data_IF_904094208631
#
_entry.id   IF_904094208631
#
_cell.length_a   1.000
_cell.length_b   1.000
_cell.length_c   1.000
_cell.angle_alpha   90.00
_cell.angle_beta   90.00
_cell.angle_gamma   90.00
#
_symmetry.space_group_name_H-M   'P 1'
#
loop_
_entity.id
_entity.type
_entity.pdbx_description
1 polymer ?
#
# COMPACT_ATOMS: atom_id res chain seq x y z
N UNK A 1 2.32 -1.38 -21.42
CA UNK A 1 1.26 -1.85 -21.94
C UNK A 1 0.08 -1.73 -20.72
N UNK A 2 -0.87 -1.54 -21.14
CA UNK A 2 -2.28 -1.06 -20.11
C UNK A 2 -2.82 -2.71 -20.32
N UNK A 3 -3.76 -3.66 -19.05
CA UNK A 3 -4.07 -4.50 -19.57
C UNK A 3 -5.43 -4.49 -18.53
N UNK A 4 -6.89 -4.76 -18.95
CA UNK A 4 -7.96 -4.60 -18.35
C UNK A 4 -8.54 -5.25 -18.44
N UNK A 5 -9.67 -6.26 -17.15
CA UNK A 5 -10.49 -6.97 -17.68
C UNK A 5 -12.07 -6.83 -16.71
N UNK A 6 -13.00 -6.61 -17.28
CA UNK A 6 -14.07 -6.20 -17.02
C UNK A 6 -15.18 -7.14 -15.95
N UNK A 7 -15.96 -6.47 -15.07
CA UNK A 7 -16.50 -7.11 -13.69
C UNK A 7 -17.80 -7.70 -14.33
N UNK A 8 -18.20 -8.93 -14.44
CA UNK A 8 -19.17 -9.95 -15.05
C UNK A 8 -20.72 -9.45 -14.19
N UNK A 9 -21.26 -10.06 -14.36
CA UNK A 9 -23.17 -10.17 -13.45
C UNK A 9 -22.43 -10.57 -11.96
N UNK A 10 -21.43 -11.37 -12.03
CA UNK A 10 -21.75 -12.62 -11.06
C UNK A 10 -20.69 -11.98 -9.99
N UNK A 11 -19.87 -10.59 -10.28
CA UNK A 11 -18.69 -9.64 -9.28
C UNK A 11 -17.48 -10.43 -9.84
N UNK A 12 -16.91 -11.49 -10.35
CA UNK A 12 -15.83 -11.62 -11.20
C UNK A 12 -15.19 -10.43 -12.20
N UNK A 13 -14.36 -10.44 -11.94
CA UNK A 13 -13.14 -9.69 -13.10
C UNK A 13 -13.23 -10.19 -14.25
N UNK A 14 -12.99 -10.57 -15.65
CA UNK A 14 -12.60 -11.24 -16.46
C UNK A 14 -10.89 -11.27 -16.71
N UNK A 15 -10.31 -12.09 -17.23
CA UNK A 15 -8.95 -11.95 -17.15
C UNK A 15 -8.74 -10.60 -17.69
N UNK A 16 -7.68 -10.28 -17.83
CA UNK A 16 -6.80 -9.05 -18.07
C UNK A 16 -6.14 -8.99 -19.78
N UNK A 17 -6.26 -8.50 -20.77
CA UNK A 17 -6.56 -8.10 -21.89
C UNK A 17 -5.84 -6.80 -21.91
N UNK A 18 -4.79 -7.18 -22.83
CA UNK A 18 -4.19 -5.87 -23.31
C UNK A 18 -4.76 -4.68 -24.24
N UNK A 19 -5.27 -3.71 -23.71
CA UNK A 19 -5.93 -2.17 -24.35
C UNK A 19 -5.42 -1.38 -25.04
N UNK A 20 -4.16 -0.80 -25.06
CA UNK A 20 -3.49 -0.31 -25.93
C UNK A 20 -2.64 -0.70 -26.75
N UNK A 21 -2.93 -0.43 -27.86
CA UNK A 21 -2.14 -0.76 -29.29
C UNK A 21 -0.84 -0.63 -29.37
N UNK A 22 -0.64 1.19 -28.45
CA UNK A 22 1.20 0.86 -29.17
C UNK A 22 1.66 1.25 -27.06
N UNK A 23 3.07 0.52 -27.21
CA UNK A 23 3.61 0.92 -25.91
C UNK A 23 3.69 2.25 -25.42
N UNK A 24 3.41 2.59 -24.51
CA UNK A 24 3.23 3.78 -24.13
C UNK A 24 4.63 3.96 -23.59
N UNK A 25 5.75 5.22 -24.54
CA UNK A 25 7.41 5.13 -24.08
C UNK A 25 7.25 5.65 -22.30
N UNK A 26 8.52 5.33 -21.80
CA UNK A 26 8.51 5.48 -20.63
C UNK A 26 9.78 6.96 -21.01
N UNK A 27 9.08 8.11 -19.89
CA UNK A 27 9.25 9.56 -19.87
C UNK A 27 10.98 9.27 -19.04
N UNK A 28 11.51 8.48 -18.14
CA UNK A 28 12.34 9.18 -16.98
C UNK A 28 13.52 8.23 -17.42
N UNK A 29 14.31 8.61 -17.03
CA UNK A 29 15.69 7.92 -17.19
C UNK A 29 16.29 7.35 -15.82
N UNK A 30 15.33 7.03 -15.21
CA UNK A 30 15.15 6.15 -13.60
C UNK A 30 15.65 6.59 -12.13
N UNK A 31 15.70 7.90 -12.22
CA UNK A 31 15.56 8.78 -11.68
C UNK A 31 14.72 10.02 -10.94
N UNK A 32 13.72 9.79 -11.66
CA UNK A 32 12.56 10.92 -11.46
C UNK A 32 11.79 10.29 -11.12
N UNK A 33 10.60 9.99 -10.73
CA UNK A 33 9.11 9.84 -10.51
C UNK A 33 8.18 10.42 -11.99
N UNK A 34 7.65 10.01 -12.26
CA UNK A 34 7.07 10.19 -13.48
C UNK A 34 5.58 9.66 -13.58
N UNK A 35 3.94 10.82 -13.91
CA UNK A 35 3.02 10.26 -14.18
C UNK A 35 2.69 9.83 -15.42
N UNK A 36 1.50 8.53 -15.56
CA UNK A 36 1.21 8.35 -16.52
C UNK A 36 -0.23 8.52 -16.94
N UNK A 37 -0.91 9.09 -17.95
CA UNK A 37 -2.55 9.11 -18.26
C UNK A 37 -2.41 8.39 -19.46
N UNK A 38 -3.86 7.73 -19.44
CA UNK A 38 -4.33 6.85 -20.63
C UNK A 38 -5.53 7.22 -20.52
N UNK A 39 -6.33 7.35 -21.72
CA UNK A 39 -7.47 7.47 -21.61
C UNK A 39 -8.33 6.13 -22.30
N UNK A 40 -9.41 5.29 -21.70
CA UNK A 40 -10.02 4.40 -22.26
C UNK A 40 -11.07 4.98 -23.52
N UNK A 41 -10.52 4.38 -24.38
CA UNK A 41 -11.48 4.27 -25.97
C UNK A 41 -12.59 4.24 -25.75
N UNK A 42 -13.85 5.51 -26.17
CA UNK A 42 -15.21 6.05 -25.85
C UNK A 42 -16.19 4.15 -25.93
N UNK A 43 -16.31 3.57 -27.20
CA UNK A 43 -16.60 2.67 -27.41
C UNK A 43 -16.62 1.26 -26.54
N UNK A 44 -16.57 1.54 -25.55
CA UNK A 44 -16.36 0.26 -24.49
C UNK A 44 -17.51 0.51 -23.59
N UNK A 45 -18.29 -0.90 -23.10
CA UNK A 45 -19.36 -1.35 -22.72
C UNK A 45 -19.17 -0.27 -21.30
N UNK A 46 -20.01 0.25 -21.02
CA UNK A 46 -20.13 0.76 -19.28
C UNK A 46 -20.36 -0.36 -18.40
N UNK A 47 -19.20 -0.19 -16.94
CA UNK A 47 -19.46 -1.18 -16.34
C UNK A 47 -17.59 -0.97 -15.48
N UNK A 48 -17.89 -1.80 -14.41
CA UNK A 48 -16.52 -1.40 -13.13
C UNK A 48 -15.37 -2.27 -13.87
N UNK A 49 -14.19 -1.61 -14.07
CA UNK A 49 -13.06 -2.74 -14.82
C UNK A 49 -11.40 -2.78 -13.69
N UNK A 50 -11.24 -3.69 -14.00
CA UNK A 50 -9.66 -3.56 -13.04
C UNK A 50 -8.45 -3.49 -14.31
N UNK A 51 -7.87 -2.96 -14.23
CA UNK A 51 -7.07 -2.32 -14.77
C UNK A 51 -5.53 -3.19 -14.24
N UNK A 52 -4.33 -3.32 -14.98
CA UNK A 52 -2.60 -3.07 -14.52
C UNK A 52 -1.95 -2.72 -15.47
N UNK A 53 -1.11 -2.29 -15.37
CA UNK A 53 0.63 -1.81 -16.15
C UNK A 53 1.53 -3.10 -16.20
N UNK A 54 1.62 -3.20 -17.17
CA UNK A 54 2.89 -4.69 -17.86
C UNK A 54 3.93 -3.05 -18.20
N UNK A 55 5.20 -3.33 -17.07
CA UNK A 55 6.27 -3.08 -17.86
C UNK A 55 6.85 -3.96 -19.07
N UNK A 56 7.65 -2.97 -20.09
CA UNK A 56 8.20 -4.34 -21.14
C UNK A 56 9.52 -3.39 -21.60
N UNK A 57 10.67 -4.52 -21.05
CA UNK A 57 11.49 -4.12 -21.54
C UNK A 57 12.04 -3.60 -22.87
N UNK A 58 13.65 -3.09 -23.21
CA UNK A 58 13.56 -3.22 -24.60
C UNK A 58 14.06 -4.87 -24.98
N UNK A 59 14.28 -5.50 -24.03
CA UNK A 59 14.18 -7.05 -24.13
C UNK A 59 12.91 -8.34 -24.87
N UNK A 60 11.65 -6.89 -24.73
CA UNK A 60 10.52 -7.85 -24.77
C UNK A 60 10.03 -9.00 -23.53
N UNK A 61 10.85 -8.41 -22.64
CA UNK A 61 10.22 -9.17 -20.93
C UNK A 61 9.25 -8.50 -20.61
N UNK A 62 8.49 -9.10 -20.64
CA UNK A 62 7.41 -8.31 -19.94
C UNK A 62 7.48 -8.01 -18.08
N UNK A 63 7.27 -7.22 -17.32
CA UNK A 63 7.05 -7.57 -16.11
C UNK A 63 5.53 -6.93 -15.48
N UNK A 64 4.55 -7.84 -14.85
CA UNK A 64 3.49 -7.47 -14.11
C UNK A 64 3.57 -6.34 -13.38
N UNK A 65 3.30 -5.40 -13.08
CA UNK A 65 2.86 -4.68 -12.17
C UNK A 65 1.92 -4.74 -11.82
N UNK A 66 1.60 -5.74 -11.17
CA UNK A 66 0.09 -6.46 -10.26
C UNK A 66 -0.09 -5.59 -9.37
N UNK A 67 -1.50 -4.43 -10.25
CA UNK A 67 -2.32 -3.41 -9.25
C UNK A 67 -1.72 -2.48 -9.65
N UNK A 68 -2.46 -1.65 -10.42
CA UNK A 68 -2.54 -0.06 -10.36
C UNK A 68 -3.08 0.26 -9.03
N UNK A 69 -2.50 0.43 -8.24
CA UNK A 69 -3.23 0.58 -6.73
C UNK A 69 -4.50 1.01 -6.80
N UNK A 70 -5.53 1.04 -6.24
CA UNK A 70 -6.66 1.67 -5.88
C UNK A 70 -6.13 3.67 -5.63
N UNK A 71 -6.83 4.72 -6.11
CA UNK A 71 -6.60 5.83 -6.76
C UNK A 71 -6.30 6.51 -4.80
N UNK A 72 -6.21 5.87 -3.85
CA UNK A 72 -6.42 5.74 -2.28
C UNK A 72 -5.14 5.67 -1.99
N UNK A 73 -4.17 6.68 -1.92
CA UNK A 73 -3.31 6.81 -1.17
C UNK A 73 -3.19 8.06 -0.47
N UNK A 74 -2.78 7.36 1.25
CA UNK A 74 -1.95 8.62 2.20
C UNK A 74 -1.18 8.80 1.71
N UNK A 75 -0.63 10.15 1.71
CA UNK A 75 0.78 9.88 1.68
C UNK A 75 1.38 10.43 2.89
N UNK A 76 1.77 9.86 3.48
CA UNK A 76 2.76 9.54 4.73
C UNK A 76 4.21 10.44 4.54
N UNK A 77 3.73 10.98 5.92
CA UNK A 77 5.29 12.99 6.03
C UNK A 77 5.87 11.64 7.28
N UNK A 78 5.70 10.99 7.99
CA UNK A 78 6.31 10.13 8.96
C UNK A 78 5.57 8.93 9.57
N UNK A 79 6.37 7.78 9.67
CA UNK A 79 5.79 6.80 10.78
C UNK A 79 6.47 6.26 11.63
N UNK A 80 6.69 6.38 12.47
CA UNK A 80 7.70 5.76 13.66
C UNK A 80 6.78 5.27 15.19
N UNK A 81 8.30 4.24 15.37
CA UNK A 81 7.96 3.04 16.51
C UNK A 81 9.09 3.58 17.98
N UNK A 82 8.06 3.84 18.77
CA UNK A 82 9.21 4.42 19.91
C UNK A 82 9.00 3.27 21.15
N UNK A 83 9.99 2.20 21.66
CA UNK A 83 9.14 1.79 23.14
C UNK A 83 10.07 2.59 24.31
N UNK A 84 8.61 2.24 24.80
CA UNK A 84 8.06 3.53 26.03
C UNK A 84 7.57 2.30 27.08
N UNK A 85 8.78 2.01 28.33
CA UNK A 85 8.24 0.92 29.52
C UNK A 85 8.53 -0.64 28.46
N UNK A 86 6.95 -0.87 29.06
CA UNK A 86 6.40 -2.18 28.37
C UNK A 86 5.65 -2.28 27.60
N UNK A 87 5.66 -1.27 26.06
CA UNK A 87 4.85 -0.81 25.77
C UNK A 87 5.80 -0.23 24.43
N UNK A 88 5.25 -0.28 22.93
CA UNK A 88 5.84 0.41 22.00
C UNK A 88 4.55 1.04 21.60
N UNK A 89 4.73 2.56 21.36
CA UNK A 89 4.45 3.68 20.71
C UNK A 89 4.39 4.21 19.34
N UNK A 90 3.50 3.71 18.40
CA UNK A 90 3.41 4.20 17.14
C UNK A 90 2.96 5.48 16.78
N UNK A 91 3.35 6.41 15.89
CA UNK A 91 3.04 7.67 15.83
C UNK A 91 3.17 7.62 13.85
N UNK A 92 2.40 8.20 13.38
CA UNK A 92 2.58 8.89 11.85
C UNK A 92 1.47 9.85 11.81
N UNK A 93 2.21 10.76 10.95
CA UNK A 93 1.50 11.82 9.81
C UNK A 93 1.47 11.60 8.65
N UNK A 94 0.04 12.04 8.16
CA UNK A 94 -0.22 12.37 6.84
C UNK A 94 -0.18 13.44 6.15
N UNK A 95 0.47 13.81 4.86
CA UNK A 95 0.63 15.08 4.30
C UNK A 95 -0.63 15.01 3.28
N UNK A 96 -1.65 14.18 2.73
CA UNK A 96 -3.01 14.43 2.48
C UNK A 96 -3.14 12.95 2.52
N UNK A 97 -4.58 12.95 2.06
CA UNK A 97 -5.57 11.36 2.89
C UNK A 97 -6.53 11.41 1.15
N UNK A 98 -6.24 10.70 0.10
CA UNK A 98 -7.71 10.52 -0.76
C UNK A 98 -8.46 9.47 -0.57
N UNK A 99 -9.87 9.76 -0.32
CA UNK A 99 -10.45 8.52 -0.42
C UNK A 99 -10.15 7.56 1.02
N UNK A 100 -9.35 8.23 1.88
CA UNK A 100 -8.98 7.17 2.90
C UNK A 100 -10.12 7.23 3.89
N UNK A 101 -10.87 6.23 4.36
CA UNK A 101 -11.57 5.68 5.65
C UNK A 101 -10.89 5.40 7.06
N UNK A 102 -9.98 4.86 7.07
CA UNK A 102 -9.23 4.98 8.18
C UNK A 102 -7.77 4.06 7.95
N UNK A 103 -7.24 3.50 9.19
CA UNK A 103 -5.84 2.96 9.16
C UNK A 103 -5.75 1.38 9.98
N UNK A 104 -5.54 0.69 9.56
CA UNK A 104 -5.06 -0.33 10.65
C UNK A 104 -3.63 -0.86 10.46
N UNK A 105 -3.62 -0.97 11.87
CA UNK A 105 -2.14 -1.61 12.17
C UNK A 105 -1.06 -2.51 12.33
N UNK A 106 -0.62 -3.28 11.79
CA UNK A 106 -0.16 -4.58 11.98
C UNK A 106 1.32 -4.52 12.52
N UNK A 107 1.57 -5.70 12.63
CA UNK A 107 2.74 -6.39 13.67
C UNK A 107 3.56 -7.45 13.40
N UNK A 108 4.72 -7.37 12.87
CA UNK A 108 5.37 -8.70 12.56
C UNK A 108 6.20 -8.57 13.88
N UNK A 109 6.71 -9.76 14.28
CA UNK A 109 8.14 -10.10 15.18
C UNK A 109 9.08 -9.82 14.16
N UNK A 110 10.63 -9.11 14.18
CA UNK A 110 11.27 -9.04 12.89
C UNK A 110 11.90 -10.61 12.23
N UNK A 111 12.48 -10.36 11.10
CA UNK A 111 12.96 -12.00 10.65
C UNK A 111 14.58 -11.48 11.59
N UNK A 112 15.33 -13.09 11.08
CA UNK A 112 16.33 -13.55 11.92
C UNK A 112 17.32 -12.84 11.59
N UNK A 113 17.19 -11.82 11.22
CA UNK A 113 18.48 -10.53 10.39
C UNK A 113 18.52 -9.70 11.25
N UNK A 114 16.81 -9.15 11.88
CA UNK A 114 16.62 -8.23 12.30
C UNK A 114 16.29 -7.18 11.85
N UNK A 115 16.00 -7.49 10.35
CA UNK A 115 15.91 -5.94 9.55
C UNK A 115 14.47 -6.48 8.88
N UNK A 116 13.61 -4.97 9.26
CA UNK A 116 12.19 -4.61 8.76
C UNK A 116 11.79 -4.52 7.40
N UNK A 117 13.02 -3.59 6.83
CA UNK A 117 13.23 -2.90 5.56
C UNK A 117 13.48 -4.15 4.65
N UNK A 118 12.88 -3.92 3.03
CA UNK A 118 13.14 -4.58 2.01
C UNK A 118 12.69 -5.86 1.99
N UNK A 119 11.65 -6.23 2.97
CA UNK A 119 11.28 -7.54 3.64
C UNK A 119 10.23 -7.81 2.23
N UNK A 120 10.49 -9.07 2.35
CA UNK A 120 9.38 -9.80 1.39
C UNK A 120 8.07 -10.23 3.07
N UNK A 121 6.92 -10.07 2.13
CA UNK A 121 5.73 -10.25 3.75
C UNK A 121 6.36 -11.86 3.91
N UNK A 122 6.43 -13.10 3.22
CA UNK A 122 6.55 -14.26 4.10
C UNK A 122 8.15 -14.47 4.41
N UNK A 123 9.03 -13.26 4.85
CA UNK A 123 10.27 -13.26 5.55
C UNK A 123 9.67 -12.92 6.97
N UNK A 124 8.68 -11.82 7.38
CA UNK A 124 7.94 -11.69 8.57
C UNK A 124 7.52 -13.11 9.56
N UNK A 125 7.75 -12.92 10.33
CA UNK A 125 7.23 -13.71 11.25
C UNK A 125 5.95 -13.62 12.54
N UNK A 126 5.12 -14.32 13.02
CA UNK A 126 4.03 -13.83 13.96
C UNK A 126 3.36 -12.23 13.60
N UNK A 127 3.23 -12.56 12.09
CA UNK A 127 2.43 -10.86 11.48
C UNK A 127 0.63 -11.27 12.01
N UNK A 128 0.33 -10.04 12.71
CA UNK A 128 -0.87 -10.45 13.48
C UNK A 128 -1.44 -8.64 13.21
N UNK A 129 -2.53 -8.07 13.41
CA UNK A 129 -3.40 -6.81 13.25
C UNK A 129 -3.53 -6.26 14.90
N UNK A 130 -3.01 -5.56 14.96
CA UNK A 130 -3.14 -4.68 16.34
C UNK A 130 -3.92 -4.06 16.88
N UNK A 131 -4.90 -3.49 15.77
CA UNK A 131 -6.25 -2.73 15.73
C UNK A 131 -7.60 -3.61 15.79
N UNK A 132 -8.18 -3.61 16.98
CA UNK A 132 -9.52 -4.23 16.73
C UNK A 132 -10.73 -3.32 16.42
N UNK A 133 -10.47 -2.10 16.13
CA UNK A 133 -11.27 -0.99 15.10
C UNK A 133 -10.89 -0.64 14.12
N UNK A 134 -11.10 0.14 12.76
CA UNK A 134 -10.21 0.74 12.72
C UNK A 134 -10.41 2.05 12.79
N UNK A 135 -8.91 2.67 12.85
CA UNK A 135 -8.72 4.65 13.12
C UNK A 135 -9.34 5.70 12.26
N UNK A 136 -10.22 5.82 12.44
CA UNK A 136 -10.87 6.91 11.50
C UNK A 136 -9.58 7.94 10.80
N UNK A 137 -9.61 7.61 8.96
CA UNK A 137 -9.16 8.99 8.90
C UNK A 137 -9.80 10.41 9.02
N UNK A 138 -8.61 11.40 9.80
CA UNK A 138 -8.81 12.65 9.90
C UNK A 138 -8.61 13.83 8.71
N UNK A 139 -7.90 13.28 7.72
CA UNK A 139 -7.13 14.25 6.89
C UNK A 139 -8.01 14.45 5.48
N UNK A 140 -7.39 14.94 4.81
CA UNK A 140 -7.84 14.95 3.79
C UNK A 140 -7.18 15.45 2.19
N UNK A 141 -8.19 15.82 1.22
CA UNK A 141 -6.82 16.07 -0.08
C UNK A 141 -5.55 16.97 -0.06
N UNK A 142 -6.22 17.59 0.84
CA UNK A 142 -5.35 18.90 0.80
C UNK A 142 -4.91 19.14 1.99
N UNK A 143 -5.10 18.16 3.38
CA UNK A 143 -4.56 18.74 4.78
C UNK A 143 -4.26 16.99 5.07
N UNK A 144 -3.11 16.50 5.89
CA UNK A 144 -2.81 15.52 6.41
C UNK A 144 -3.43 15.85 8.09
N UNK A 145 -2.99 14.58 8.68
CA UNK A 145 -3.50 14.59 10.01
C UNK A 145 -2.38 13.50 10.81
N UNK A 146 -1.99 13.58 12.16
CA UNK A 146 -1.52 13.67 13.06
C UNK A 146 -1.66 11.89 13.85
N UNK A 147 -1.24 11.01 13.89
CA UNK A 147 -2.08 9.63 14.62
C UNK A 147 -1.42 9.48 15.78
N UNK A 148 -1.98 8.40 16.90
CA UNK A 148 -1.25 7.29 17.11
C UNK A 148 -1.64 6.40 17.94
N UNK A 149 -1.07 5.38 18.31
CA UNK A 149 -1.14 3.52 18.59
C UNK A 149 -0.82 2.74 19.33
N UNK A 150 -0.85 2.59 20.71
CA UNK A 150 -0.07 2.02 21.67
C UNK A 150 -0.36 0.13 21.68
N UNK A 151 0.69 -0.21 21.18
CA UNK A 151 1.19 -1.88 21.33
C UNK A 151 1.27 -2.23 22.92
N UNK A 152 0.73 -2.60 23.36
CA UNK A 152 1.27 -3.46 25.28
C UNK A 152 1.12 -4.60 25.28
N UNK A 153 1.30 -5.53 24.07
CA UNK A 153 1.56 -6.58 24.36
C UNK A 153 2.62 -7.09 23.38
N UNK A 154 3.63 -6.71 23.65
CA UNK A 154 5.07 -6.89 23.02
C UNK A 154 6.17 -7.66 24.20
N UNK A 155 6.74 -8.87 23.94
CA UNK A 155 8.28 -9.54 24.80
C UNK A 155 9.48 -8.38 25.08
N UNK A 156 9.63 -8.46 26.12
CA UNK A 156 11.11 -7.21 26.10
C UNK A 156 12.03 -8.18 25.43
N UNK A 157 12.78 -7.12 25.00
CA UNK A 157 14.41 -7.38 24.09
C UNK A 157 13.71 -8.11 23.17
N UNK A 158 12.32 -7.83 22.28
CA UNK A 158 12.43 -8.90 21.19
C UNK A 158 11.58 -7.09 20.34
N UNK A 159 12.36 -7.58 18.95
CA UNK A 159 12.64 -6.81 18.12
C UNK A 159 10.72 -6.45 16.63
N UNK A 160 10.25 -5.62 16.96
CA UNK A 160 8.97 -5.72 15.98
C UNK A 160 9.19 -4.94 14.65
N UNK A 161 8.46 -5.53 13.71
CA UNK A 161 8.24 -4.40 12.54
C UNK A 161 7.10 -4.00 13.05
N UNK A 162 6.41 -3.00 12.07
CA UNK A 162 4.76 -2.06 12.21
C UNK A 162 4.70 -1.88 11.03
N UNK A 163 3.48 -2.11 10.45
CA UNK A 163 2.87 -1.51 9.43
C UNK A 163 1.70 -0.46 9.19
N UNK A 164 1.69 0.00 8.63
CA UNK A 164 0.08 0.61 8.12
C UNK A 164 -0.33 -0.11 6.98
N UNK A 165 -1.84 -0.10 7.51
CA UNK A 165 -2.73 -0.49 5.71
C UNK A 165 -3.89 0.49 6.15
N UNK A 166 -4.16 0.53 4.91
CA UNK A 166 -4.94 2.06 5.10
C UNK A 166 -6.48 1.54 4.10
N UNK A 167 -7.57 2.12 4.86
CA UNK A 167 -8.68 1.60 3.87
C UNK A 167 -9.33 2.39 3.05
N UNK A 168 -9.68 2.30 2.05
CA UNK A 168 -10.82 2.96 1.85
C UNK A 168 -12.04 3.25 1.47
N UNK A 169 -12.79 4.55 1.27
CA UNK A 169 -14.18 4.27 0.87
C UNK A 169 -15.08 3.17 0.50
N UNK A 170 -14.41 2.33 -0.79
CA UNK A 170 -15.04 1.17 -1.56
C UNK A 170 -14.75 0.15 -0.86
N UNK A 171 -14.17 -0.01 0.10
CA UNK A 171 -13.68 -1.23 1.21
C UNK A 171 -12.31 -1.57 0.86
N UNK A 172 -11.97 -1.10 -0.36
CA UNK A 172 -10.17 -1.67 -0.85
C UNK A 172 -8.94 -1.65 0.33
N UNK A 173 -8.03 -2.21 0.24
CA UNK A 173 -7.00 -2.18 1.22
C UNK A 173 -5.86 -1.49 0.74
N UNK A 174 -4.61 -1.15 1.46
CA UNK A 174 -3.35 -1.07 0.99
C UNK A 174 -2.25 -0.93 1.37
N UNK A 175 -1.33 -1.58 1.79
CA UNK A 175 -0.10 -1.59 2.85
C UNK A 175 0.73 -0.72 2.54
N UNK A 176 1.12 0.71 3.43
CA UNK A 176 2.53 1.03 2.94
C UNK A 176 3.88 0.43 3.43
N UNK A 177 4.05 -0.60 2.19
CA UNK A 177 5.47 -1.08 2.36
C UNK A 177 6.41 -0.59 2.37
N UNK A 178 6.51 1.10 2.02
CA UNK A 178 7.84 1.69 1.97
C UNK A 178 7.98 2.61 3.21
N UNK A 179 6.86 2.16 4.57
CA UNK A 179 6.76 2.87 5.40
C UNK A 179 6.89 1.43 6.64
N UNK A 180 7.60 1.02 7.00
CA UNK A 180 8.18 0.02 7.90
C UNK A 180 8.72 0.74 8.67
N UNK A 181 8.51 0.68 10.52
CA UNK A 181 8.69 1.14 12.03
C UNK A 181 9.41 -0.21 12.57
N UNK A 182 10.87 0.46 13.11
CA UNK A 182 11.16 -1.12 13.83
C UNK A 182 11.36 -0.26 15.15
N UNK A 183 10.70 -0.96 16.34
CA UNK A 183 10.88 -1.10 17.48
C UNK A 183 11.63 -2.16 18.22
N UNK A 184 12.97 -2.57 19.29
CA UNK A 184 13.09 -3.22 20.02
C UNK A 184 12.54 -2.87 21.72
N UNK A 185 11.60 -3.63 21.83
CA UNK A 185 10.86 -3.71 23.18
C UNK A 185 11.95 -3.81 24.52
N UNK A 186 11.32 -2.79 25.06
CA UNK A 186 12.66 -2.64 26.76
C UNK A 186 11.97 -4.13 27.44
#
# INVERSE_FOLDING_TARGET
NIKCGQKNADGEFTSLIQINDALIPTQGNGAEKHAYSYELPLQRPSGKYRCSIESVDTDGKAFLFDRPGPVTLATLSSFTATPVEQRVSLQWETAAELNSVGFEVWRAKAPADGQCQNKRVEEYQEITKLTDRLIPAEGSLSQGASYAYEDNRVAPKTTYCYGLEEISEDGTSFIHWDWIATAVAR
#
